data_IF_751036224206
#
_entry.id   IF_751036224206
#
_cell.length_a   1.000
_cell.length_b   1.000
_cell.length_c   1.000
_cell.angle_alpha   90.00
_cell.angle_beta   90.00
_cell.angle_gamma   90.00
#
_symmetry.space_group_name_H-M   'P 1'
#
loop_
_entity.id
_entity.type
_entity.pdbx_description
1 polymer ?
#
# COMPACT_ATOMS: atom_id res chain seq x y z
N UNK A 1 21.18 -42.03 29.22
CA UNK A 1 20.53 -40.54 29.66
C UNK A 1 19.71 -40.36 28.05
N UNK A 2 18.59 -40.71 28.09
CA UNK A 2 17.49 -40.10 26.74
C UNK A 2 17.13 -39.03 27.38
N UNK A 3 17.01 -37.96 26.64
CA UNK A 3 15.97 -36.94 26.57
C UNK A 3 14.88 -36.79 24.76
N UNK A 4 14.68 -36.84 25.09
CA UNK A 4 13.24 -37.29 24.46
C UNK A 4 12.98 -35.40 24.25
N UNK A 5 13.02 -34.79 23.11
CA UNK A 5 12.52 -33.34 22.90
C UNK A 5 11.32 -33.61 22.15
N UNK A 6 10.35 -33.51 22.75
CA UNK A 6 8.96 -33.53 22.08
C UNK A 6 9.03 -32.53 20.81
N UNK A 7 9.11 -32.73 19.93
CA UNK A 7 8.77 -31.73 18.66
C UNK A 7 7.29 -31.47 18.71
N UNK A 8 6.57 -30.37 18.94
CA UNK A 8 4.92 -29.58 19.11
C UNK A 8 4.89 -29.77 17.55
N UNK A 9 4.05 -30.88 17.03
CA UNK A 9 3.73 -30.59 15.60
C UNK A 9 2.33 -29.18 15.72
N UNK A 10 3.13 -27.76 15.16
CA UNK A 10 1.78 -26.69 14.99
C UNK A 10 0.98 -27.44 13.82
N UNK A 11 -0.35 -27.57 14.32
CA UNK A 11 -0.88 -27.82 13.01
C UNK A 11 -1.94 -26.43 13.00
N UNK A 12 -0.89 -25.87 12.13
CA UNK A 12 -1.65 -24.75 11.11
C UNK A 12 -2.91 -25.44 10.51
N UNK A 13 -3.64 -25.18 10.88
CA UNK A 13 -4.79 -25.88 10.19
C UNK A 13 -4.87 -24.71 8.47
N UNK A 14 -4.54 -25.87 7.35
CA UNK A 14 -4.69 -24.85 5.96
C UNK A 14 -5.74 -24.32 6.19
N UNK A 15 -5.92 -23.30 5.87
CA UNK A 15 -7.09 -22.29 5.79
C UNK A 15 -7.13 -22.33 4.50
N UNK A 16 -8.47 -23.47 3.28
CA UNK A 16 -8.77 -24.23 2.78
C UNK A 16 -8.96 -22.95 1.80
N UNK A 17 -8.52 -23.17 0.46
CA UNK A 17 -9.15 -21.76 -0.43
C UNK A 17 -10.50 -21.59 -0.70
N UNK A 18 -10.86 -20.53 -0.81
CA UNK A 18 -12.50 -20.42 -1.22
C UNK A 18 -13.24 -21.32 -1.67
N UNK A 19 -12.63 -21.68 -2.64
CA UNK A 19 -13.01 -22.65 -3.91
C UNK A 19 -12.81 -24.17 -3.51
N UNK A 20 -12.21 -24.55 -2.71
CA UNK A 20 -12.08 -25.86 -1.79
C UNK A 20 -12.77 -26.10 -0.72
N UNK A 21 -13.59 -25.28 -0.24
CA UNK A 21 -14.69 -24.58 0.50
C UNK A 21 -16.27 -24.81 0.27
N UNK A 22 -15.68 -24.46 -0.93
CA UNK A 22 -17.39 -24.37 -1.50
C UNK A 22 -17.71 -25.60 -2.15
N UNK A 23 -16.46 -26.31 -2.79
CA UNK A 23 -16.68 -28.22 -3.37
C UNK A 23 -16.91 -29.09 -2.46
N UNK A 24 -16.22 -28.46 -0.90
CA UNK A 24 -16.84 -29.68 0.15
C UNK A 24 -18.23 -29.43 0.83
N UNK A 25 -18.51 -27.66 0.42
CA UNK A 25 -20.13 -27.82 1.10
C UNK A 25 -20.94 -28.23 -0.29
N UNK A 26 -20.67 -28.35 -0.96
CA UNK A 26 -21.72 -29.08 -2.42
C UNK A 26 -21.87 -30.33 -1.95
N UNK A 27 -20.28 -31.05 -2.07
CA UNK A 27 -20.34 -32.70 -1.72
C UNK A 27 -21.87 -33.00 -0.56
N UNK A 28 -21.69 -32.14 0.77
CA UNK A 28 -22.13 -32.26 2.16
C UNK A 28 -23.95 -31.91 1.70
N UNK A 29 -24.09 -31.09 0.82
CA UNK A 29 -25.31 -30.56 0.34
C UNK A 29 -26.32 -31.55 -0.25
N UNK A 30 -25.00 -32.82 -1.09
CA UNK A 30 -25.76 -33.45 -1.59
C UNK A 30 -26.01 -34.56 -0.99
N UNK A 31 -25.41 -35.26 0.31
CA UNK A 31 -25.55 -36.02 1.34
C UNK A 31 -26.60 -36.19 1.39
N UNK A 32 -26.41 -34.91 2.20
CA UNK A 32 -27.90 -34.47 2.95
C UNK A 32 -29.07 -34.78 2.05
N UNK A 33 -28.98 -34.43 1.34
CA UNK A 33 -30.89 -34.35 0.03
C UNK A 33 -30.62 -35.78 -0.08
N UNK A 34 -30.00 -36.55 -0.44
CA UNK A 34 -29.77 -38.05 -0.30
C UNK A 34 -30.83 -38.12 0.78
N UNK A 35 -31.05 -38.21 1.84
CA UNK A 35 -31.41 -38.69 3.42
C UNK A 35 -32.84 -37.92 3.83
N UNK A 36 -33.06 -36.83 3.16
CA UNK A 36 -34.43 -36.18 3.03
C UNK A 36 -35.27 -37.06 2.99
N UNK A 37 -35.43 -37.79 1.93
CA UNK A 37 -37.09 -38.75 1.86
C UNK A 37 -37.26 -39.61 2.71
N UNK A 38 -35.97 -39.89 3.86
CA UNK A 38 -35.77 -40.90 4.92
C UNK A 38 -36.66 -40.05 6.24
N UNK A 39 -37.02 -39.17 6.45
CA UNK A 39 -37.39 -38.15 7.46
C UNK A 39 -38.90 -37.79 7.24
N UNK A 40 -39.47 -38.13 8.51
CA UNK A 40 -40.53 -37.42 8.61
C UNK A 40 -40.81 -35.83 7.74
N UNK A 41 -42.06 -35.44 7.44
CA UNK A 41 -42.70 -34.11 6.24
C UNK A 41 -41.98 -32.98 7.21
N UNK A 42 -42.12 -32.63 8.84
CA UNK A 42 -41.90 -31.43 9.44
C UNK A 42 -39.97 -32.08 9.54
N UNK A 43 -39.57 -32.65 9.46
CA UNK A 43 -38.10 -32.90 9.60
C UNK A 43 -37.20 -32.64 7.98
N UNK A 44 -38.31 -32.62 7.53
CA UNK A 44 -37.40 -32.42 5.69
C UNK A 44 -38.06 -31.48 5.65
N UNK A 45 -39.24 -30.77 5.92
CA UNK A 45 -38.68 -29.12 5.51
C UNK A 45 -38.09 -28.17 6.52
N UNK A 46 -37.74 -29.00 7.78
CA UNK A 46 -36.72 -27.66 8.59
C UNK A 46 -35.31 -27.96 7.98
N UNK A 47 -35.02 -29.36 7.52
CA UNK A 47 -33.85 -29.73 6.56
C UNK A 47 -33.51 -28.51 5.42
N UNK A 48 -34.55 -28.71 4.98
CA UNK A 48 -34.71 -28.02 3.39
C UNK A 48 -34.64 -26.30 3.82
N UNK A 49 -35.33 -26.31 4.66
CA UNK A 49 -34.78 -24.57 5.16
C UNK A 49 -33.08 -24.22 5.72
N UNK A 50 -32.81 -25.40 6.35
CA UNK A 50 -31.72 -25.35 6.86
C UNK A 50 -30.68 -25.17 5.99
N UNK A 51 -31.00 -26.27 4.94
CA UNK A 51 -29.76 -25.92 3.45
C UNK A 51 -30.18 -25.05 2.78
N UNK A 52 -31.14 -24.09 2.82
CA UNK A 52 -31.44 -23.00 1.75
C UNK A 52 -30.60 -21.67 2.53
N UNK A 53 -30.65 -21.85 4.03
CA UNK A 53 -30.17 -20.98 4.75
C UNK A 53 -28.60 -20.77 4.48
N UNK A 54 -28.06 -22.34 4.18
CA UNK A 54 -26.28 -22.46 4.51
C UNK A 54 -25.93 -22.02 2.81
N UNK A 55 -26.69 -22.40 1.63
CA UNK A 55 -26.47 -21.76 0.52
C UNK A 55 -26.47 -20.31 0.59
N UNK A 56 -27.53 -19.50 0.87
CA UNK A 56 -27.54 -18.14 1.12
C UNK A 56 -25.86 -17.44 1.84
N UNK A 57 -25.89 -18.34 3.27
CA UNK A 57 -24.74 -18.15 4.13
C UNK A 57 -23.27 -17.71 3.21
N UNK A 58 -23.04 -19.21 2.39
CA UNK A 58 -21.96 -19.61 1.58
C UNK A 58 -22.03 -18.71 0.32
N UNK A 59 -23.10 -18.16 -0.18
CA UNK A 59 -22.87 -16.85 -1.31
C UNK A 59 -22.50 -15.72 -1.27
N UNK A 60 -23.06 -15.34 0.46
CA UNK A 60 -22.41 -13.95 1.21
C UNK A 60 -20.91 -14.50 2.00
N UNK A 61 -20.89 -15.26 2.36
CA UNK A 61 -18.79 -15.69 2.50
C UNK A 61 -18.32 -15.35 1.16
N UNK A 62 -19.05 -15.89 0.08
CA UNK A 62 -17.76 -15.86 -0.93
C UNK A 62 -17.81 -14.00 -1.15
N UNK A 63 -19.08 -13.67 -1.47
CA UNK A 63 -19.14 -11.85 -1.98
C UNK A 63 -18.25 -11.08 -0.91
N UNK A 64 -18.31 -11.45 0.50
CA UNK A 64 -17.32 -11.21 1.48
C UNK A 64 -15.89 -11.20 1.34
N UNK A 65 -15.51 -12.55 1.17
CA UNK A 65 -14.03 -12.23 0.69
C UNK A 65 -13.40 -11.97 -0.72
N UNK A 66 -14.32 -11.38 -1.72
CA UNK A 66 -14.06 -11.40 -3.14
C UNK A 66 -14.01 -9.70 -2.32
N UNK A 67 -14.86 -8.90 -1.71
CA UNK A 67 -14.21 -7.75 -1.32
C UNK A 67 -13.56 -7.45 -0.42
N UNK A 68 -13.42 -8.68 0.52
CA UNK A 68 -11.67 -8.30 0.90
C UNK A 68 -11.05 -8.18 0.07
N UNK A 69 -10.67 -9.13 -0.96
CA UNK A 69 -9.47 -9.23 -1.83
C UNK A 69 -9.47 -7.89 -3.10
N UNK A 70 -10.41 -7.26 -2.84
CA UNK A 70 -10.50 -6.29 -3.88
C UNK A 70 -10.00 -4.98 -3.01
N UNK A 71 -10.39 -5.02 -1.63
CA UNK A 71 -10.23 -3.52 -0.80
C UNK A 71 -8.24 -4.01 -0.07
N UNK A 72 -8.23 -4.96 -0.47
CA UNK A 72 -6.79 -5.08 0.22
C UNK A 72 -5.87 -5.26 -0.96
N UNK A 73 -6.38 -5.23 -2.43
CA UNK A 73 -5.38 -4.66 -3.51
C UNK A 73 -5.56 -3.28 -3.70
N UNK A 74 -6.44 -2.41 -3.64
CA UNK A 74 -6.84 -0.99 -3.04
C UNK A 74 -6.25 -0.34 -2.32
N UNK A 75 -5.62 -1.19 -0.83
CA UNK A 75 -4.98 -0.38 -0.23
C UNK A 75 -3.63 -0.51 0.12
N UNK A 76 -3.12 -1.74 -0.94
CA UNK A 76 -1.25 -2.09 -1.36
C UNK A 76 -1.54 -0.53 -2.43
N UNK A 77 -2.50 -0.47 -3.25
CA UNK A 77 -2.20 0.37 -4.17
C UNK A 77 -1.56 2.05 -3.60
N UNK A 78 -2.72 2.54 -2.89
CA UNK A 78 -2.93 3.83 -2.07
C UNK A 78 -1.52 3.61 -1.26
N UNK A 79 -0.91 2.49 -0.38
CA UNK A 79 0.37 2.21 0.31
C UNK A 79 1.42 2.76 -0.66
N UNK A 80 1.82 2.30 -1.70
CA UNK A 80 2.72 2.40 -2.74
C UNK A 80 2.58 3.93 -2.84
N UNK A 81 1.70 4.46 -3.38
CA UNK A 81 0.73 5.61 -4.03
C UNK A 81 2.07 6.62 -2.92
N UNK A 82 1.47 6.46 -1.37
CA UNK A 82 2.05 7.11 -0.20
C UNK A 82 3.22 7.40 -0.04
N UNK A 83 3.89 5.66 -0.18
CA UNK A 83 5.26 6.31 -0.14
C UNK A 83 5.92 6.83 -1.47
N UNK A 84 5.49 6.74 -2.26
CA UNK A 84 6.05 7.62 -3.54
C UNK A 84 5.87 9.20 -3.06
N UNK A 85 4.53 9.53 -2.57
CA UNK A 85 4.56 10.68 -2.35
C UNK A 85 5.44 11.46 -1.18
N UNK A 86 5.63 10.46 -0.26
CA UNK A 86 6.42 10.73 1.24
C UNK A 86 8.20 10.67 0.35
N UNK A 87 8.43 9.92 -0.66
CA UNK A 87 9.98 9.97 -1.22
C UNK A 87 9.98 11.77 -1.50
N UNK A 88 9.23 11.71 -2.61
CA UNK A 88 8.80 13.50 -3.35
C UNK A 88 8.82 14.46 -2.52
N UNK A 89 8.19 14.04 -1.53
CA UNK A 89 8.25 15.54 -0.60
C UNK A 89 9.35 15.69 0.16
N UNK A 90 10.20 14.48 0.24
CA UNK A 90 11.28 14.53 0.83
C UNK A 90 12.55 14.69 0.03
N UNK A 91 12.55 14.28 -1.41
CA UNK A 91 13.32 15.07 -2.15
C UNK A 91 12.94 16.22 -2.43
N UNK A 92 12.20 16.93 -2.50
CA UNK A 92 11.71 17.90 -2.68
C UNK A 92 12.38 19.43 -1.24
N UNK A 93 12.63 18.97 -0.29
CA UNK A 93 12.47 19.51 0.79
C UNK A 93 14.07 19.01 0.63
N UNK A 94 15.13 18.27 0.39
CA UNK A 94 16.56 18.57 0.35
C UNK A 94 17.09 19.28 -0.66
N UNK A 95 15.93 19.27 -1.66
CA UNK A 95 16.38 19.81 -2.58
C UNK A 95 16.28 21.69 -2.26
N UNK A 96 15.48 21.79 -1.44
CA UNK A 96 15.30 23.24 -1.14
C UNK A 96 16.28 23.84 0.11
N UNK A 97 16.65 22.80 0.91
CA UNK A 97 17.57 23.07 1.71
C UNK A 97 19.01 23.06 1.34
N UNK A 98 19.25 22.54 0.04
CA UNK A 98 20.78 22.45 -0.49
C UNK A 98 20.72 23.99 -1.24
N UNK A 99 19.56 24.38 -1.76
CA UNK A 99 18.88 25.94 -2.33
C UNK A 99 20.13 26.68 -1.26
N UNK A 100 19.00 26.84 -0.50
CA UNK A 100 19.35 27.49 0.87
C UNK A 100 20.61 27.96 1.22
N UNK A 101 21.22 26.66 1.22
CA UNK A 101 22.69 26.85 1.80
C UNK A 101 23.73 27.58 0.88
N UNK A 102 23.44 27.40 -0.43
CA UNK A 102 24.41 27.49 -1.42
C UNK A 102 24.15 29.55 -1.84
N UNK A 103 22.59 29.90 -1.15
CA UNK A 103 22.37 31.52 -1.18
C UNK A 103 22.83 31.77 0.29
N UNK A 104 23.30 31.20 1.53
CA UNK A 104 23.43 31.51 2.61
C UNK A 104 25.29 32.21 2.78
N UNK A 105 25.51 30.51 2.24
CA UNK A 105 27.08 31.15 1.87
C UNK A 105 27.58 32.48 1.19
N UNK A 106 27.00 32.88 0.51
CA UNK A 106 26.76 34.18 -0.85
C UNK A 106 26.84 34.96 -0.06
N UNK A 107 25.68 35.32 0.91
CA UNK A 107 25.03 36.74 1.81
C UNK A 107 26.35 36.57 3.08
N UNK A 108 27.03 35.51 3.50
CA UNK A 108 27.62 35.16 4.28
C UNK A 108 29.25 36.01 3.91
N UNK A 109 29.50 36.13 2.44
CA UNK A 109 30.63 36.66 2.03
C UNK A 109 30.77 38.41 2.20
N UNK A 110 31.93 38.59 2.80
CA UNK A 110 32.04 40.16 3.54
C UNK A 110 32.41 40.89 2.31
N UNK A 111 31.61 41.85 1.93
CA UNK A 111 31.88 43.00 0.54
C UNK A 111 32.39 44.06 1.34
N UNK A 112 33.25 44.54 0.80
CA UNK A 112 34.07 45.82 0.57
C UNK A 112 32.95 46.59 -0.15
N UNK A 113 32.31 47.45 0.34
CA UNK A 113 31.41 48.21 -0.45
C UNK A 113 32.27 49.80 -0.82
N UNK A 114 33.50 50.08 -0.17
CA UNK A 114 33.94 51.25 -1.10
C UNK A 114 35.11 50.65 -2.04
N UNK A 115 34.72 49.41 -2.53
CA UNK A 115 35.92 48.77 -3.46
C UNK A 115 35.13 48.42 -5.30
N UNK A 116 34.70 48.76 -5.74
CA UNK A 116 34.14 48.90 -7.07
C UNK A 116 34.21 47.22 -8.04
N UNK A 117 35.10 47.21 -7.40
CA UNK A 117 36.08 45.63 -8.41
C UNK A 117 35.32 44.13 -7.56
N UNK A 118 35.70 44.32 -6.39
CA UNK A 118 34.62 43.44 -5.45
C UNK A 118 33.30 43.69 -5.18
N UNK A 119 33.00 44.79 -5.20
CA UNK A 119 31.09 45.10 -5.64
C UNK A 119 30.97 44.18 -6.95
N UNK A 120 31.87 44.33 -7.88
CA UNK A 120 31.35 43.54 -9.41
C UNK A 120 31.38 42.21 -9.14
N UNK A 121 32.61 41.38 -8.85
CA UNK A 121 32.60 40.55 -8.33
C UNK A 121 31.24 39.79 -7.42
N UNK A 122 30.93 40.40 -6.01
CA UNK A 122 30.28 39.90 -5.77
C UNK A 122 28.76 39.91 -6.60
N UNK A 123 28.46 40.39 -6.98
CA UNK A 123 27.05 41.14 -7.61
C UNK A 123 27.27 39.71 -9.08
N UNK A 124 28.32 39.57 -9.38
CA UNK A 124 28.35 38.32 -10.46
C UNK A 124 28.26 37.45 -10.05
N UNK A 125 28.44 36.62 -9.03
CA UNK A 125 28.34 35.42 -7.90
C UNK A 125 27.27 35.41 -7.61
N UNK A 126 26.29 36.45 -6.58
CA UNK A 126 25.20 36.15 -6.79
C UNK A 126 23.89 36.40 -7.58
N UNK A 127 24.38 37.18 -8.79
CA UNK A 127 23.26 36.56 -10.33
C UNK A 127 23.55 35.37 -10.80
N UNK A 128 24.98 35.09 -10.89
CA UNK A 128 25.42 33.29 -11.51
C UNK A 128 24.44 32.38 -10.57
N UNK A 129 24.79 32.52 -9.39
CA UNK A 129 24.06 31.84 -8.71
C UNK A 129 22.32 31.99 -8.47
N UNK A 130 21.35 32.69 -8.65
CA UNK A 130 20.10 33.46 -9.00
C UNK A 130 19.93 32.61 -10.78
N UNK A 131 20.94 32.30 -11.46
CA UNK A 131 20.53 32.19 -12.53
C UNK A 131 20.82 30.25 -12.73
N UNK A 132 21.44 29.76 -11.79
CA UNK A 132 21.69 28.09 -11.33
C UNK A 132 20.15 27.80 -10.77
N UNK A 133 19.86 28.46 -9.80
CA UNK A 133 18.84 28.36 -9.43
C UNK A 133 17.49 28.41 -9.87
N UNK A 134 17.05 29.45 -11.08
CA UNK A 134 16.78 29.25 -12.10
C UNK A 134 16.04 28.00 -12.83
N UNK A 135 17.49 27.87 -13.11
CA UNK A 135 17.63 26.60 -14.03
C UNK A 135 17.26 25.36 -13.13
N UNK A 136 17.82 25.31 -12.12
CA UNK A 136 17.66 24.01 -11.49
C UNK A 136 16.06 23.61 -10.77
N UNK A 137 15.42 25.13 -10.79
CA UNK A 137 13.95 24.87 -9.93
C UNK A 137 13.24 24.34 -11.05
N UNK A 138 13.70 24.20 -12.42
CA UNK A 138 12.92 24.60 -13.94
C UNK A 138 13.07 22.85 -14.06
N UNK A 139 14.64 22.14 -14.19
CA UNK A 139 14.75 20.80 -14.17
C UNK A 139 13.61 20.41 -12.77
N UNK A 140 13.93 20.72 -12.14
CA UNK A 140 13.45 19.91 -11.18
C UNK A 140 12.02 19.87 -11.04
N UNK A 141 10.97 20.99 -11.60
CA UNK A 141 9.69 21.31 -11.92
C UNK A 141 9.29 20.02 -13.24
N UNK A 142 10.19 19.62 -14.06
CA UNK A 142 10.07 18.50 -15.27
C UNK A 142 10.06 17.56 -14.23
N UNK A 143 11.28 17.28 -13.42
CA UNK A 143 11.25 15.78 -12.83
C UNK A 143 9.78 15.51 -11.94
N UNK A 144 9.27 16.40 -11.52
CA UNK A 144 8.06 16.30 -10.82
C UNK A 144 6.81 16.43 -11.44
N UNK A 145 6.82 16.68 -12.55
CA UNK A 145 5.70 16.76 -13.60
C UNK A 145 6.02 15.28 -14.42
N UNK A 146 6.75 14.19 -14.70
CA UNK A 146 7.14 13.54 -15.46
C UNK A 146 6.64 12.35 -14.30
N UNK A 147 6.69 12.39 -13.17
CA UNK A 147 5.93 11.64 -12.34
C UNK A 147 4.62 11.30 -11.69
N UNK A 148 3.83 11.92 -12.19
CA UNK A 148 2.97 12.91 -11.61
C UNK A 148 2.00 12.27 -13.47
#
# INVERSE_FOLDING_TARGET
MNTTEGKARVHTKRRLEPEDQIKSASYQEAELKRLIPELDEKEQRAVEGAILEIQQLNKQIYNLKQQERALRAEMQEQAEDLKMEKWRVKDTALFLDSLAEEFVKILKTPVNFESEQQLRIHYFELRNTGKKLAGNCKEKSKTLNFLS
#
